data_IF_397594897460
#
_entry.id   IF_397594897460
#
_cell.length_a   1.000
_cell.length_b   1.000
_cell.length_c   1.000
_cell.angle_alpha   90.00
_cell.angle_beta   90.00
_cell.angle_gamma   90.00
#
_symmetry.space_group_name_H-M   'P 1'
#
loop_
_entity.id
_entity.type
_entity.pdbx_description
1 polymer ?
#
# COMPACT_ATOMS: atom_id res chain seq x y z
N UNK A 1 -4.10 -46.96 -67.74
CA UNK A 1 -3.65 -46.35 -66.83
C UNK A 1 -4.51 -44.63 -67.40
N UNK A 2 -5.01 -44.55 -66.27
CA UNK A 2 -4.81 -44.21 -64.59
C UNK A 2 -5.92 -44.40 -64.04
N UNK A 3 -5.80 -45.00 -62.71
CA UNK A 3 -7.09 -44.63 -61.81
C UNK A 3 -6.97 -43.53 -61.39
N UNK A 4 -8.35 -43.49 -61.22
CA UNK A 4 -9.38 -42.43 -60.53
C UNK A 4 -9.39 -43.05 -58.77
N UNK A 5 -8.79 -42.45 -57.78
CA UNK A 5 -7.99 -42.80 -56.54
C UNK A 5 -8.85 -42.14 -55.61
N UNK A 6 -10.36 -42.27 -54.72
CA UNK A 6 -10.64 -41.01 -53.62
C UNK A 6 -9.19 -40.85 -52.70
N UNK A 7 -9.38 -39.84 -52.05
CA UNK A 7 -8.60 -39.32 -51.14
C UNK A 7 -9.82 -39.01 -50.24
N UNK A 8 -9.78 -39.93 -48.72
CA UNK A 8 -10.64 -39.47 -47.82
C UNK A 8 -9.74 -37.94 -46.99
N UNK A 9 -10.51 -37.11 -46.56
CA UNK A 9 -9.90 -36.53 -45.70
C UNK A 9 -10.24 -36.69 -44.18
N UNK A 10 -9.09 -37.40 -44.02
CA UNK A 10 -8.58 -37.74 -42.38
C UNK A 10 -9.48 -36.64 -41.63
N UNK A 11 -10.18 -36.05 -41.28
CA UNK A 11 -10.66 -34.97 -39.84
C UNK A 11 -10.29 -35.93 -38.77
N UNK A 12 -9.10 -34.96 -38.44
CA UNK A 12 -8.37 -35.22 -36.88
C UNK A 12 -8.48 -34.60 -36.12
N UNK A 13 -10.08 -34.96 -35.75
CA UNK A 13 -10.60 -34.28 -34.22
C UNK A 13 -9.54 -34.50 -32.73
N UNK A 14 -8.86 -33.75 -32.47
CA UNK A 14 -8.26 -34.02 -31.28
C UNK A 14 -9.07 -33.97 -30.69
N UNK A 15 -9.98 -34.63 -29.61
CA UNK A 15 -10.66 -34.23 -28.49
C UNK A 15 -10.02 -33.95 -27.34
N UNK A 16 -10.27 -32.93 -26.77
CA UNK A 16 -9.22 -32.02 -26.01
C UNK A 16 -10.74 -32.32 -24.57
N UNK A 17 -10.40 -33.88 -24.18
CA UNK A 17 -10.93 -33.95 -23.04
C UNK A 17 -10.11 -34.50 -21.61
N UNK A 18 -9.66 -33.47 -20.99
CA UNK A 18 -9.57 -33.82 -19.67
C UNK A 18 -9.61 -32.52 -19.04
N UNK A 19 -11.02 -31.78 -18.88
CA UNK A 19 -10.88 -30.26 -17.94
C UNK A 19 -10.96 -31.25 -16.67
N UNK A 20 -10.23 -31.74 -16.11
CA UNK A 20 -10.17 -31.87 -14.95
C UNK A 20 -9.72 -30.82 -13.85
N UNK A 21 -10.52 -30.13 -13.17
CA UNK A 21 -10.64 -29.12 -12.51
C UNK A 21 -9.99 -29.67 -11.08
N UNK A 22 -8.91 -29.14 -10.96
CA UNK A 22 -7.60 -29.79 -9.90
C UNK A 22 -8.35 -28.84 -8.71
N UNK A 23 -8.70 -29.93 -7.71
CA UNK A 23 -8.77 -29.13 -6.86
C UNK A 23 -8.31 -28.26 -6.18
N UNK A 24 -8.32 -27.11 -5.55
CA UNK A 24 -7.50 -26.17 -5.13
C UNK A 24 -6.65 -26.81 -3.95
N UNK A 25 -5.29 -26.30 -3.82
CA UNK A 25 -4.58 -26.98 -2.80
C UNK A 25 -4.90 -26.23 -1.45
N UNK A 26 -4.74 -26.65 0.06
CA UNK A 26 -5.80 -26.25 0.74
C UNK A 26 -5.15 -24.69 1.13
N UNK A 27 -3.67 -24.29 0.53
CA UNK A 27 -3.06 -23.11 0.91
C UNK A 27 -3.88 -21.99 -0.33
N UNK A 28 -4.17 -22.32 -1.62
CA UNK A 28 -4.80 -21.45 -2.21
C UNK A 28 -6.16 -20.68 -1.73
N UNK A 29 -5.74 -19.31 -1.69
CA UNK A 29 -7.00 -18.41 -1.52
C UNK A 29 -8.46 -18.90 -2.57
N UNK A 30 -9.63 -18.89 -1.86
CA UNK A 30 -10.74 -18.72 -2.42
C UNK A 30 -11.29 -17.23 -2.96
N UNK A 31 -10.63 -16.18 -2.15
CA UNK A 31 -10.44 -15.36 -3.16
C UNK A 31 -10.45 -14.41 -4.44
N UNK A 32 -10.86 -14.18 -5.37
CA UNK A 32 -11.04 -14.05 -6.59
C UNK A 32 -9.45 -13.32 -7.14
N UNK A 33 -9.07 -13.60 -8.16
CA UNK A 33 -7.67 -13.17 -8.76
C UNK A 33 -8.59 -11.92 -9.79
N UNK A 34 -7.97 -10.64 -9.45
CA UNK A 34 -8.45 -9.65 -10.30
C UNK A 34 -7.53 -8.90 -11.08
N UNK A 35 -7.86 -8.18 -11.83
CA UNK A 35 -6.22 -7.23 -12.63
C UNK A 35 -7.46 -6.00 -13.66
N UNK A 36 -6.67 -5.41 -14.56
CA UNK A 36 -7.17 -4.35 -15.36
C UNK A 36 -8.26 -4.80 -16.20
N UNK A 37 -9.22 -4.02 -15.64
CA UNK A 37 -10.82 -3.70 -15.92
C UNK A 37 -11.14 -4.26 -15.35
N UNK A 38 -11.13 -4.85 -13.85
CA UNK A 38 -12.23 -5.14 -12.82
C UNK A 38 -12.39 -4.29 -12.16
N UNK A 39 -13.50 -4.38 -11.82
CA UNK A 39 -13.59 -3.44 -10.67
C UNK A 39 -13.24 -4.67 -9.19
N UNK A 40 -12.43 -3.10 -8.78
CA UNK A 40 -11.72 -3.39 -7.58
C UNK A 40 -11.58 -2.33 -6.50
N UNK A 41 -11.65 -3.07 -4.96
CA UNK A 41 -12.71 -2.15 -4.17
C UNK A 41 -13.91 -1.85 -3.99
N UNK A 42 -14.03 -1.07 -3.51
CA UNK A 42 -15.12 0.09 -3.62
C UNK A 42 -15.55 0.64 -4.71
N UNK A 43 -14.75 0.29 -6.46
CA UNK A 43 -15.27 0.42 -7.74
C UNK A 43 -14.42 1.67 -7.75
N UNK A 44 -13.50 2.49 -6.80
CA UNK A 44 -13.01 3.81 -7.77
C UNK A 44 -11.49 3.24 -7.78
N UNK A 45 -10.89 2.23 -7.11
CA UNK A 45 -9.69 1.23 -7.75
C UNK A 45 -9.17 0.68 -9.08
N UNK A 46 -8.02 1.24 -9.70
CA UNK A 46 -7.78 0.18 -10.90
C UNK A 46 -6.35 0.10 -10.98
N UNK A 47 -6.13 -1.15 -12.35
CA UNK A 47 -4.40 -1.26 -12.21
C UNK A 47 -4.40 -0.85 -13.54
N UNK A 48 -3.51 -0.48 -13.70
CA UNK A 48 -2.87 -0.11 -15.15
C UNK A 48 -1.26 -0.50 -15.06
N UNK A 49 -1.25 -1.57 -16.37
CA UNK A 49 0.31 -2.00 -16.45
C UNK A 49 1.11 -1.39 -17.78
N UNK A 50 2.20 -1.52 -17.56
CA UNK A 50 3.21 -0.94 -18.63
C UNK A 50 3.39 0.38 -18.85
N UNK A 51 3.30 1.22 -17.87
CA UNK A 51 3.15 2.27 -17.53
C UNK A 51 4.83 2.84 -18.18
N UNK A 52 5.70 2.35 -17.51
CA UNK A 52 7.24 2.48 -17.66
C UNK A 52 7.32 2.32 -19.22
N UNK A 53 7.92 3.02 -20.23
CA UNK A 53 8.31 2.81 -21.30
C UNK A 53 9.54 2.05 -21.32
N UNK A 54 9.82 1.35 -22.18
CA UNK A 54 10.87 0.44 -22.49
C UNK A 54 12.28 0.18 -21.76
N UNK A 55 13.09 1.40 -22.06
CA UNK A 55 13.80 1.89 -21.70
C UNK A 55 14.13 2.01 -19.99
N UNK A 56 12.81 2.98 -19.46
CA UNK A 56 12.38 2.74 -18.29
C UNK A 56 12.61 1.42 -17.09
N UNK A 57 11.42 0.86 -17.88
CA UNK A 57 10.73 -0.56 -17.03
C UNK A 57 12.36 -1.51 -17.03
N UNK A 58 13.20 -1.45 -18.45
CA UNK A 58 14.12 -2.75 -18.07
C UNK A 58 15.09 -2.32 -16.88
N UNK A 59 15.20 -0.86 -17.13
CA UNK A 59 16.57 -0.23 -15.79
C UNK A 59 15.60 0.13 -14.51
N UNK A 60 14.62 -0.03 -14.12
CA UNK A 60 14.30 0.75 -13.27
C UNK A 60 14.39 0.44 -11.96
N UNK A 61 14.20 -1.62 -11.72
CA UNK A 61 14.55 -2.16 -10.45
C UNK A 61 15.79 -2.01 -10.16
N UNK A 62 16.98 -1.74 -10.84
CA UNK A 62 18.53 -1.44 -10.28
C UNK A 62 18.84 -0.16 -10.17
N UNK A 63 18.73 0.55 -11.16
CA UNK A 63 18.63 2.00 -10.58
C UNK A 63 17.60 2.29 -9.58
N UNK A 64 16.66 1.92 -9.46
CA UNK A 64 16.00 2.55 -7.68
C UNK A 64 16.79 1.62 -6.67
N UNK A 65 16.97 0.25 -6.94
CA UNK A 65 17.88 -0.30 -5.79
C UNK A 65 19.26 0.25 -5.67
N UNK A 66 20.17 0.76 -6.11
CA UNK A 66 20.93 1.65 -6.44
C UNK A 66 21.03 2.70 -6.15
N UNK A 67 19.99 3.64 -6.23
CA UNK A 67 20.52 5.08 -6.14
C UNK A 67 19.28 5.17 -4.47
N UNK A 68 18.35 4.53 -4.18
CA UNK A 68 17.62 4.49 -2.87
C UNK A 68 18.84 4.17 -1.29
N UNK A 69 18.62 5.66 -0.43
CA UNK A 69 19.24 5.08 0.53
C UNK A 69 18.12 3.97 1.54
N UNK A 70 18.37 3.06 1.74
CA UNK A 70 17.43 1.89 2.10
C UNK A 70 17.95 2.14 3.89
N UNK A 71 16.99 2.03 4.67
CA UNK A 71 16.72 1.71 6.26
C UNK A 71 15.85 1.03 6.61
N UNK A 72 16.02 1.02 7.87
CA UNK A 72 15.13 -0.45 8.57
C UNK A 72 14.25 0.50 9.32
N UNK A 73 12.98 -0.01 9.21
CA UNK A 73 12.00 0.47 10.12
C UNK A 73 11.47 0.03 11.29
N UNK A 74 10.96 0.75 12.36
CA UNK A 74 10.75 -0.45 13.46
C UNK A 74 9.04 -0.26 13.60
N UNK A 75 8.56 -0.49 14.18
CA UNK A 75 7.51 -1.00 14.60
C UNK A 75 6.82 -1.50 15.55
N UNK A 76 5.89 -1.21 16.63
CA UNK A 76 6.07 -1.61 18.10
C UNK A 76 7.04 -2.86 18.61
N UNK A 77 8.53 -2.11 18.27
CA UNK A 77 9.37 -2.98 19.27
C UNK A 77 10.25 -4.25 18.04
N UNK A 78 9.68 -4.01 17.05
CA UNK A 78 10.48 -5.19 16.37
C UNK A 78 10.79 -4.50 14.46
N UNK A 79 11.67 -4.91 14.26
CA UNK A 79 12.06 -4.69 12.61
C UNK A 79 10.57 -4.87 11.85
N UNK A 80 10.41 -3.96 10.96
CA UNK A 80 9.66 -4.37 9.96
C UNK A 80 10.27 -5.12 9.17
N UNK A 81 9.72 -6.05 8.44
CA UNK A 81 10.50 -7.48 7.27
C UNK A 81 10.40 -7.01 5.89
N UNK A 82 11.06 -5.69 5.67
CA UNK A 82 11.55 -4.93 4.31
C UNK A 82 12.28 -3.43 4.94
N UNK A 83 12.97 -3.71 3.85
CA UNK A 83 13.42 -2.06 3.70
C UNK A 83 13.28 -1.03 3.26
N UNK A 84 13.25 0.22 3.66
CA UNK A 84 12.01 1.50 3.47
C UNK A 84 13.24 2.59 3.14
N UNK A 85 12.76 3.08 2.58
CA UNK A 85 12.78 4.59 2.32
C UNK A 85 11.81 5.42 2.11
N UNK A 86 12.26 6.87 2.47
CA UNK A 86 11.11 8.30 2.14
C UNK A 86 11.81 9.20 1.29
N UNK A 87 11.18 9.68 0.14
CA UNK A 87 11.64 10.61 -0.74
C UNK A 87 9.80 11.58 -1.05
N UNK A 88 10.51 12.84 -1.21
CA UNK A 88 9.52 13.95 -1.41
C UNK A 88 9.94 14.99 -2.51
N UNK A 89 9.60 15.81 -2.51
CA UNK A 89 9.96 17.27 -2.69
C UNK A 89 10.06 18.34 -2.07
N UNK A 90 11.22 19.06 -1.40
CA UNK A 90 11.33 19.88 -1.32
C UNK A 90 11.47 21.61 -1.66
N UNK A 91 10.58 22.33 -0.99
CA UNK A 91 10.47 23.41 -2.14
C UNK A 91 12.28 24.49 -1.43
N UNK A 92 12.17 25.39 -1.83
CA UNK A 92 12.92 26.29 -2.09
C UNK A 92 13.49 26.74 -0.60
N UNK A 93 12.30 27.24 0.01
CA UNK A 93 12.88 27.51 1.39
C UNK A 93 13.15 26.42 2.54
N UNK A 94 13.15 25.16 1.87
CA UNK A 94 13.54 24.27 2.25
C UNK A 94 12.11 23.02 3.14
N UNK A 95 10.82 23.93 3.45
CA UNK A 95 10.27 23.09 3.61
C UNK A 95 9.62 21.68 2.66
N UNK A 96 9.04 20.67 3.41
CA UNK A 96 9.11 19.00 2.86
C UNK A 96 7.37 18.39 3.15
N UNK A 97 6.71 17.74 2.38
CA UNK A 97 5.79 17.04 3.24
C UNK A 97 6.23 15.81 4.17
N UNK A 98 5.26 15.63 5.09
CA UNK A 98 5.31 14.55 5.86
C UNK A 98 3.99 13.64 5.48
N UNK A 99 3.99 12.52 5.97
CA UNK A 99 3.34 11.58 5.71
C UNK A 99 3.44 10.82 7.09
N UNK A 100 2.21 11.25 7.85
CA UNK A 100 1.81 10.71 9.53
C UNK A 100 1.14 9.20 9.67
N UNK A 101 2.09 8.30 10.39
CA UNK A 101 1.31 7.48 10.59
C UNK A 101 1.61 6.81 11.86
N UNK A 102 0.98 5.47 12.16
CA UNK A 102 1.15 4.86 13.77
C UNK A 102 2.77 4.16 13.48
N UNK A 103 3.61 4.51 13.57
CA UNK A 103 5.19 4.14 13.64
C UNK A 103 5.69 4.71 14.83
N UNK A 104 6.68 3.93 15.39
CA UNK A 104 7.61 4.95 16.47
C UNK A 104 8.50 5.47 16.12
N UNK A 105 9.06 5.86 14.60
CA UNK A 105 9.88 6.63 14.13
C UNK A 105 9.63 6.39 12.42
N UNK A 106 10.07 7.25 11.81
CA UNK A 106 10.13 7.12 9.81
C UNK A 106 11.38 7.66 9.74
N UNK A 107 11.85 7.10 8.78
CA UNK A 107 13.32 7.32 8.33
C UNK A 107 12.86 8.87 7.71
N UNK A 108 14.01 9.75 7.70
CA UNK A 108 13.98 11.21 7.00
C UNK A 108 13.86 10.93 5.60
N UNK A 109 13.29 12.17 5.46
CA UNK A 109 12.78 12.44 3.72
C UNK A 109 13.31 13.27 3.22
N UNK A 110 14.14 12.06 2.05
CA UNK A 110 15.12 12.79 1.33
C UNK A 110 14.47 13.24 -0.07
N UNK A 111 15.55 14.19 -0.98
CA UNK A 111 15.12 14.31 -2.10
C UNK A 111 14.99 13.48 -3.07
N UNK A 112 14.03 13.40 -4.06
CA UNK A 112 13.72 12.68 -4.99
C UNK A 112 14.81 11.76 -5.72
N UNK A 113 15.55 10.55 -6.12
CA UNK A 113 16.61 10.18 -6.96
C UNK A 113 16.14 10.25 -8.07
N UNK A 114 16.81 10.43 -9.48
CA UNK A 114 16.72 10.62 -10.86
C UNK A 114 15.79 9.70 -11.33
N UNK A 115 15.82 7.93 -10.98
CA UNK A 115 15.07 7.30 -11.59
C UNK A 115 13.02 7.31 -10.76
N UNK A 116 13.40 7.82 -9.37
CA UNK A 116 12.08 8.04 -8.94
C UNK A 116 11.60 9.13 -9.66
N UNK A 117 12.23 10.37 -9.59
CA UNK A 117 11.64 11.35 -10.46
C UNK A 117 10.89 11.52 -11.85
N UNK A 118 11.06 10.46 -12.25
CA UNK A 118 10.82 9.86 -14.02
C UNK A 118 9.79 9.42 -13.63
N UNK A 119 9.59 8.19 -12.87
CA UNK A 119 8.30 7.77 -12.58
C UNK A 119 7.74 8.24 -11.75
N UNK A 120 7.44 9.29 -11.03
CA UNK A 120 6.46 9.80 -10.69
C UNK A 120 6.17 11.16 -11.49
N UNK A 121 7.03 11.58 -12.32
CA UNK A 121 6.38 12.24 -13.65
C UNK A 121 5.70 11.56 -14.39
N UNK A 122 6.01 11.05 -14.49
CA UNK A 122 4.72 9.49 -15.60
C UNK A 122 3.74 9.41 -14.54
N UNK A 123 3.85 8.94 -13.46
CA UNK A 123 2.60 8.87 -12.81
C UNK A 123 1.25 9.89 -12.49
N UNK A 124 2.05 11.08 -12.06
CA UNK A 124 1.25 12.20 -12.25
C UNK A 124 0.83 12.73 -13.39
N UNK A 125 1.29 12.40 -14.63
CA UNK A 125 0.66 12.42 -16.03
C UNK A 125 -0.54 11.65 -16.18
N UNK A 126 -0.88 10.27 -15.53
CA UNK A 126 -1.50 9.58 -15.62
C UNK A 126 -2.98 9.57 -14.82
N UNK A 127 -2.39 9.99 -13.32
CA UNK A 127 -3.39 10.51 -12.26
C UNK A 127 -3.68 11.88 -12.35
N UNK A 128 -3.51 12.96 -13.06
CA UNK A 128 -3.65 14.52 -13.31
C UNK A 128 -3.77 15.12 -11.79
N UNK A 129 -3.20 14.42 -11.03
CA UNK A 129 -2.92 15.39 -9.87
C UNK A 129 -1.39 15.32 -9.37
N UNK A 130 -0.97 16.12 -8.07
CA UNK A 130 0.57 16.55 -8.18
C UNK A 130 0.50 14.85 -6.94
N UNK A 131 2.52 14.82 -7.15
CA UNK A 131 2.59 13.49 -6.12
C UNK A 131 4.04 14.17 -5.68
N UNK A 132 3.81 14.38 -3.93
CA UNK A 132 5.17 14.98 -3.98
C UNK A 132 5.79 14.67 -2.29
N UNK A 133 5.49 13.02 -2.36
CA UNK A 133 6.01 12.11 -1.61
C UNK A 133 6.06 10.79 -1.85
N UNK A 134 6.53 9.91 -1.37
CA UNK A 134 6.48 8.32 -1.67
C UNK A 134 7.73 7.31 -0.31
N UNK A 135 6.53 6.33 -0.35
CA UNK A 135 7.23 5.75 0.72
C UNK A 135 7.97 4.49 -0.30
N UNK A 136 9.35 4.11 0.19
CA UNK A 136 9.73 3.43 -1.15
C UNK A 136 9.85 1.93 -0.15
N UNK A 137 9.46 0.81 -0.82
CA UNK A 137 9.67 -0.45 0.24
C UNK A 137 9.80 -1.39 -0.50
N UNK A 138 11.31 -1.95 -0.29
CA UNK A 138 12.11 -3.41 -0.41
C UNK A 138 12.08 -4.24 -0.09
N UNK A 139 11.33 -5.95 -1.13
CA UNK A 139 11.09 -7.02 -0.31
C UNK A 139 12.40 -7.69 -1.28
N UNK A 140 12.93 -8.45 -0.42
CA UNK A 140 14.39 -9.01 -0.66
C UNK A 140 13.51 -10.35 -1.30
N UNK A 141 12.50 -11.12 -0.57
CA UNK A 141 11.94 -11.73 -0.79
C UNK A 141 10.50 -12.13 -0.44
N UNK A 142 9.63 -13.64 -0.79
CA UNK A 142 9.06 -14.04 -0.39
C UNK A 142 8.17 -13.92 1.09
N UNK A 143 9.40 -13.91 1.85
CA UNK A 143 9.15 -14.04 3.28
C UNK A 143 8.90 -12.18 3.85
N UNK A 144 9.80 -11.17 2.68
CA UNK A 144 9.26 -10.04 2.99
C UNK A 144 7.56 -9.58 3.17
N UNK A 145 7.16 -8.83 3.97
CA UNK A 145 5.58 -8.63 4.13
C UNK A 145 5.18 -7.51 4.49
N UNK A 146 3.63 -6.94 4.42
CA UNK A 146 3.06 -5.85 4.83
C UNK A 146 1.67 -6.25 5.26
N UNK A 147 1.49 -6.34 6.38
CA UNK A 147 0.16 -6.74 7.44
C UNK A 147 -1.20 -5.93 6.63
N UNK A 148 -2.27 -6.48 6.69
CA UNK A 148 -3.88 -5.36 6.20
C UNK A 148 -3.74 -4.43 6.92
N UNK A 149 -3.48 -3.09 6.27
CA UNK A 149 -4.27 -1.89 6.81
C UNK A 149 -4.62 -1.06 5.91
N UNK A 150 -4.87 0.53 6.10
CA UNK A 150 -5.61 1.85 5.50
C UNK A 150 -4.30 2.55 5.76
N UNK A 151 -4.18 3.24 4.37
CA UNK A 151 -3.19 4.80 4.44
C UNK A 151 -3.60 5.69 5.22
N UNK A 152 -2.97 6.74 6.13
CA UNK A 152 -3.75 7.92 6.67
C UNK A 152 -4.32 8.73 6.08
N UNK A 153 -5.15 8.91 6.04
CA UNK A 153 -5.69 10.06 5.23
C UNK A 153 -5.56 11.55 6.10
N UNK A 154 -4.80 11.85 7.07
CA UNK A 154 -4.85 12.98 7.55
C UNK A 154 -3.45 14.38 6.81
N UNK A 155 -2.57 13.54 6.10
CA UNK A 155 -1.73 14.24 5.45
C UNK A 155 -1.81 14.18 3.89
N UNK A 156 -3.19 12.97 3.63
CA UNK A 156 -3.32 12.98 2.02
C UNK A 156 -4.19 14.18 1.96
N UNK A 157 -3.85 14.74 0.47
CA UNK A 157 -4.54 15.59 -0.03
C UNK A 157 -6.00 15.22 -0.04
N UNK A 158 -7.23 15.78 0.34
CA UNK A 158 -8.57 14.80 0.36
C UNK A 158 -8.90 14.90 -1.40
N UNK A 159 -9.84 14.00 -1.76
CA UNK A 159 -9.74 13.46 -3.25
C UNK A 159 -8.55 12.90 -3.74
N UNK A 160 -7.26 13.27 -3.63
CA UNK A 160 -5.95 12.52 -4.44
C UNK A 160 -6.18 10.89 -3.65
N UNK A 161 -5.86 10.47 -4.84
CA UNK A 161 -5.02 8.71 -5.13
C UNK A 161 -3.91 8.55 -4.63
N UNK A 162 -3.91 7.18 -4.09
CA UNK A 162 -2.85 6.66 -3.45
C UNK A 162 -2.45 5.78 -4.36
N UNK A 163 -0.68 5.77 -5.24
CA UNK A 163 -0.88 5.18 -5.88
C UNK A 163 0.76 3.81 -6.17
N UNK A 164 0.80 2.93 -5.98
CA UNK A 164 1.68 1.89 -5.76
C UNK A 164 2.19 1.60 -7.20
N UNK A 165 3.17 1.34 -7.19
CA UNK A 165 4.15 1.75 -8.79
C UNK A 165 4.85 -0.04 -8.10
N UNK A 166 4.94 -1.15 -8.83
CA UNK A 166 5.38 -2.08 -8.65
C UNK A 166 7.06 -2.27 -9.63
N UNK A 167 8.42 -3.08 -9.28
CA UNK A 167 9.34 -3.30 -10.11
C UNK A 167 9.69 -4.53 -9.24
N UNK A 168 10.26 -5.59 -10.37
CA UNK A 168 10.56 -7.03 -9.85
C UNK A 168 9.65 -7.60 -9.89
N UNK A 169 9.71 -8.63 -8.73
CA UNK A 169 8.98 -10.00 -9.13
C UNK A 169 7.75 -9.32 -8.56
N UNK A 170 6.90 -10.43 -9.34
CA UNK A 170 5.39 -9.72 -8.93
C UNK A 170 4.50 -10.33 -7.72
N UNK A 171 4.04 -9.35 -7.38
CA UNK A 171 3.27 -10.18 -6.09
C UNK A 171 2.08 -9.78 -6.47
N UNK A 172 1.37 -10.28 -5.28
CA UNK A 172 0.01 -10.04 -5.06
C UNK A 172 -0.41 -9.42 -3.76
N UNK A 173 -1.36 -8.18 -4.48
CA UNK A 173 -1.63 -7.29 -3.01
C UNK A 173 -3.35 -7.69 -3.15
N UNK A 174 -3.33 -7.98 -1.28
CA UNK A 174 -5.08 -8.59 -1.21
C UNK A 174 -5.16 -7.34 -0.77
N UNK A 175 -6.86 -6.96 -1.05
CA UNK A 175 -7.86 -6.06 -0.62
C UNK A 175 -8.67 -6.76 0.34
N UNK A 176 -8.97 -6.19 1.33
CA UNK A 176 -10.42 -6.99 2.35
C UNK A 176 -10.82 -6.20 3.05
N UNK A 177 -12.45 -6.09 2.36
CA UNK A 177 -13.36 -4.71 2.84
C UNK A 177 -13.13 -5.04 4.61
N UNK A 178 -13.34 -3.68 5.00
CA UNK A 178 -13.44 -3.75 6.79
C UNK A 178 -14.66 -4.30 7.46
N UNK A 179 -14.17 -4.48 8.59
CA UNK A 179 -15.62 -5.20 9.24
C UNK A 179 -16.49 -3.91 9.64
N UNK A 180 -17.82 -4.79 9.76
CA UNK A 180 -18.86 -3.27 10.08
C UNK A 180 -18.36 -3.42 11.62
N UNK A 181 -18.56 -2.26 11.94
CA UNK A 181 -18.49 -2.05 13.43
C UNK A 181 -20.18 -1.90 13.74
N UNK A 182 -20.81 -3.52 14.89
CA UNK A 182 -21.64 -3.40 15.07
C UNK A 182 -22.09 -2.52 16.12
N UNK A 183 -23.13 -1.68 16.52
CA UNK A 183 -23.45 -0.49 17.27
C UNK A 183 -23.64 -1.37 18.62
N UNK A 184 -23.50 -2.57 18.75
CA UNK A 184 -23.65 -3.01 20.13
C UNK A 184 -22.51 -3.63 20.90
N UNK A 185 -21.96 -3.50 20.26
CA UNK A 185 -20.49 -3.99 20.92
C UNK A 185 -19.33 -2.52 21.32
N UNK A 186 -20.36 -2.46 22.50
CA UNK A 186 -19.71 -1.40 23.53
C UNK A 186 -17.83 -1.49 24.44
N UNK A 187 -17.54 -0.39 24.54
CA UNK A 187 -16.22 -0.83 24.79
C UNK A 187 -16.04 -1.69 26.31
N UNK A 188 -17.01 -1.26 27.15
CA UNK A 188 -17.06 -1.86 28.32
C UNK A 188 -17.27 -3.47 28.47
N UNK A 189 -17.44 -4.18 27.79
CA UNK A 189 -18.31 -5.87 28.07
C UNK A 189 -16.80 -6.46 27.88
N UNK A 190 -15.46 -6.00 27.33
CA UNK A 190 -14.79 -7.83 27.54
C UNK A 190 -14.81 -8.20 28.82
N UNK A 191 -15.94 -8.98 28.36
CA UNK A 191 -15.50 -10.01 29.49
C UNK A 191 -15.89 -11.31 28.98
N UNK A 192 -14.84 -12.11 28.79
CA UNK A 192 -14.98 -13.62 28.51
C UNK A 192 -16.14 -14.52 28.37
N UNK A 193 -16.69 -15.07 26.40
CA UNK A 193 -17.86 -15.43 25.97
C UNK A 193 -17.66 -15.89 25.15
N UNK A 194 -17.16 -17.74 25.10
CA UNK A 194 -17.21 -18.26 23.30
C UNK A 194 -18.55 -18.32 23.26
N UNK A 195 -19.36 -17.26 22.12
CA UNK A 195 -20.22 -17.69 21.03
C UNK A 195 -19.55 -17.58 19.94
N UNK A 196 -19.11 -18.19 19.18
CA UNK A 196 -19.21 -18.24 17.98
C UNK A 196 -20.47 -17.68 16.81
N UNK A 197 -20.86 -17.05 16.52
CA UNK A 197 -21.49 -16.53 15.52
C UNK A 197 -20.53 -16.87 14.14
N UNK A 198 -21.17 -17.30 12.87
CA UNK A 198 -20.13 -17.77 11.81
C UNK A 198 -19.80 -15.96 11.54
N UNK A 199 -18.13 -16.44 11.03
CA UNK A 199 -17.70 -15.73 10.87
C UNK A 199 -18.36 -14.83 9.49
N UNK A 200 -18.40 -13.96 9.22
CA UNK A 200 -18.94 -13.37 8.02
C UNK A 200 -17.75 -13.15 7.28
N UNK A 201 -17.23 -13.84 5.99
CA UNK A 201 -16.13 -14.30 5.35
C UNK A 201 -15.90 -12.61 4.41
N UNK A 202 -15.31 -12.26 4.79
CA UNK A 202 -15.13 -10.28 4.69
C UNK A 202 -14.85 -10.69 3.31
N UNK A 203 -15.41 -10.04 2.13
CA UNK A 203 -15.23 -9.80 0.83
C UNK A 203 -13.48 -9.83 0.81
N UNK A 204 -13.11 -10.46 0.06
CA UNK A 204 -11.41 -10.43 -0.62
C UNK A 204 -11.04 -10.35 -1.82
N UNK A 205 -10.32 -9.26 -2.43
CA UNK A 205 -9.82 -9.53 -3.69
C UNK A 205 -8.32 -9.79 -3.51
N UNK A 206 -8.16 -10.27 -4.68
CA UNK A 206 -6.36 -10.53 -4.72
C UNK A 206 -5.88 -10.23 -6.17
N UNK A 207 -4.89 -9.26 -6.11
CA UNK A 207 -4.39 -8.50 -7.60
C UNK A 207 -3.17 -8.61 -7.51
N UNK A 208 -2.65 -9.13 -8.75
CA UNK A 208 -1.08 -9.56 -9.09
C UNK A 208 -0.58 -8.04 -9.58
N UNK A 209 0.36 -7.64 -8.74
CA UNK A 209 1.52 -6.70 -9.26
C UNK A 209 2.41 -6.98 -10.09
N UNK A 210 2.49 -6.92 -11.81
CA UNK A 210 2.96 -7.00 -12.15
C UNK A 210 4.62 -6.60 -12.74
N UNK A 211 5.70 -6.49 -13.06
CA UNK A 211 6.50 -5.04 -13.08
C UNK A 211 6.36 -4.07 -13.98
N UNK A 212 6.20 -2.48 -13.52
CA UNK A 212 6.18 -1.70 -14.42
C UNK A 212 4.61 -0.94 -14.12
N UNK A 213 3.97 -1.83 -13.08
CA UNK A 213 2.46 -1.75 -13.06
C UNK A 213 2.60 -0.61 -11.87
N UNK A 214 1.09 0.28 -12.07
CA UNK A 214 1.06 1.08 -11.10
C UNK A 214 -0.66 0.37 -10.56
N UNK A 215 -0.84 0.31 -9.72
CA UNK A 215 -2.17 0.21 -8.54
C UNK A 215 -2.88 1.41 -7.91
N UNK A 216 -4.03 2.19 -8.78
CA UNK A 216 -4.63 3.19 -8.14
C UNK A 216 -5.51 3.05 -6.96
N UNK A 217 -5.23 3.04 -5.86
CA UNK A 217 -6.31 2.99 -4.76
C UNK A 217 -7.09 4.65 -4.64
N UNK A 218 -8.04 4.52 -4.53
CA UNK A 218 -9.22 5.67 -4.51
C UNK A 218 -9.26 5.37 -3.02
N UNK A 219 -10.00 6.92 -2.62
CA UNK A 219 -10.63 7.30 -1.62
C UNK A 219 -11.19 6.33 -0.56
N UNK A 220 -12.44 6.08 -1.66
CA UNK A 220 -13.51 5.10 -0.79
C UNK A 220 -12.98 3.66 -0.70
N UNK A 221 -11.98 3.20 -1.65
CA UNK A 221 -11.55 1.87 -1.31
C UNK A 221 -10.25 1.79 -0.34
N UNK A 222 -9.68 2.96 -0.16
CA UNK A 222 -8.78 3.27 1.16
C UNK A 222 -9.42 3.10 2.75
N UNK A 223 -10.46 4.03 2.57
CA UNK A 223 -11.66 3.74 3.77
C UNK A 223 -12.45 2.69 3.94
N UNK A 224 -13.05 2.19 2.99
CA UNK A 224 -13.60 0.53 3.22
C UNK A 224 -12.99 -0.34 3.34
N UNK A 225 -12.05 -0.57 3.00
CA UNK A 225 -11.21 -1.69 2.02
C UNK A 225 -9.61 -2.13 3.41
N UNK A 226 -9.37 -3.03 3.48
CA UNK A 226 -8.08 -2.52 4.13
C UNK A 226 -6.79 -3.37 3.17
N UNK A 227 -5.27 -3.15 2.60
CA UNK A 227 -4.57 -3.90 1.72
C UNK A 227 -3.66 -4.52 2.30
N UNK A 228 -2.53 -5.13 2.09
CA UNK A 228 -1.58 -6.05 2.61
C UNK A 228 -0.72 -6.45 0.85
N UNK A 229 0.41 -7.04 1.73
CA UNK A 229 1.25 -7.77 0.86
C UNK A 229 1.61 -9.19 1.70
N UNK A 230 0.86 -9.98 1.42
CA UNK A 230 1.17 -11.47 2.29
C UNK A 230 2.60 -11.81 2.00
N UNK A 231 2.98 -13.06 2.82
CA UNK A 231 4.49 -13.53 3.19
C UNK A 231 3.63 -14.83 1.54
N UNK A 232 4.53 -15.08 0.79
CA UNK A 232 4.78 -16.18 -0.22
C UNK A 232 5.68 -16.70 0.11
N UNK A 233 5.52 -17.85 0.74
CA UNK A 233 6.50 -19.37 0.95
C UNK A 233 6.32 -20.50 0.43
N UNK A 234 5.90 -20.19 -0.73
CA UNK A 234 5.78 -21.20 -2.25
C UNK A 234 7.13 -21.49 -2.50
N UNK A 235 7.85 -22.55 -2.85
CA UNK A 235 9.06 -22.81 -3.32
C UNK A 235 9.00 -22.26 -4.52
N UNK A 236 10.56 -21.84 -4.71
CA UNK A 236 10.99 -20.78 -5.76
C UNK A 236 10.50 -21.67 -7.09
N UNK A 237 10.91 -22.77 -7.30
CA UNK A 237 10.80 -23.55 -8.62
C UNK A 237 9.27 -23.42 -8.84
N UNK A 238 8.41 -23.50 -8.03
CA UNK A 238 6.74 -23.60 -8.53
C UNK A 238 6.33 -22.54 -9.21
N UNK A 239 6.85 -20.83 -8.52
CA UNK A 239 6.71 -19.36 -8.77
C UNK A 239 6.23 -19.30 -10.86
N UNK A 240 6.03 -18.51 -11.14
CA UNK A 240 6.11 -17.97 -12.42
C UNK A 240 7.37 -17.31 -12.80
N UNK A 241 7.49 -17.13 -14.00
CA UNK A 241 8.94 -16.25 -14.35
C UNK A 241 8.65 -14.49 -13.81
N UNK A 242 7.59 -14.11 -14.12
CA UNK A 242 7.15 -12.80 -13.52
C UNK A 242 7.34 -12.72 -11.95
N UNK A 243 7.30 -14.04 -11.36
CA UNK A 243 7.02 -14.21 -9.38
C UNK A 243 8.64 -14.26 -9.58
N UNK A 244 9.65 -15.36 -10.56
CA UNK A 244 11.37 -15.11 -10.35
C UNK A 244 12.03 -13.75 -11.05
N UNK A 245 11.37 -13.05 -11.55
CA UNK A 245 12.31 -11.66 -12.08
C UNK A 245 13.20 -11.28 -10.63
N UNK A 246 13.93 -10.45 -11.19
CA UNK A 246 14.98 -10.27 -10.66
C UNK A 246 15.00 -10.99 -8.93
N UNK A 247 15.40 -12.56 -9.46
CA UNK A 247 15.35 -12.82 -8.11
C UNK A 247 14.23 -13.07 -7.01
N UNK A 248 13.40 -13.04 -7.44
CA UNK A 248 12.08 -12.71 -6.62
C UNK A 248 11.85 -11.64 -5.57
N UNK A 249 12.70 -10.29 -5.90
CA UNK A 249 12.45 -9.26 -4.75
C UNK A 249 11.71 -7.95 -6.18
N UNK A 250 11.44 -7.61 -5.08
CA UNK A 250 10.20 -6.79 -5.50
C UNK A 250 10.47 -4.94 -4.52
N UNK A 251 10.60 -4.39 -5.73
CA UNK A 251 10.38 -2.76 -5.10
C UNK A 251 9.12 -2.39 -5.29
N UNK A 252 8.48 -1.68 -4.21
CA UNK A 252 7.10 -0.91 -4.20
C UNK A 252 7.58 0.48 -3.94
N UNK A 253 6.34 1.44 -5.14
CA UNK A 253 6.97 3.04 -4.69
C UNK A 253 5.45 3.16 -4.54
N UNK A 254 5.27 4.07 -3.10
CA UNK A 254 3.59 4.29 -2.78
C UNK A 254 4.00 5.73 -2.87
N UNK A 255 3.34 6.32 -3.89
CA UNK A 255 2.87 7.69 -4.07
C UNK A 255 1.90 8.51 -3.41
N UNK A 256 1.78 9.73 -3.00
CA UNK A 256 0.99 10.78 -2.26
C UNK A 256 0.86 12.02 -2.75
N UNK A 257 -0.07 12.62 -2.78
CA UNK A 257 -0.44 14.00 -2.48
C UNK A 257 -0.23 14.05 -0.94
N UNK A 258 0.72 14.79 -0.42
CA UNK A 258 0.51 15.24 0.69
C UNK A 258 0.35 16.85 1.06
N UNK A 259 -0.48 17.26 1.72
CA UNK A 259 -0.90 18.80 2.09
C UNK A 259 -0.48 18.81 3.37
N UNK A 260 0.42 18.44 4.13
CA UNK A 260 0.63 18.73 5.48
C UNK A 260 2.52 18.58 5.53
N UNK A 261 2.98 19.78 5.90
CA UNK A 261 4.47 20.27 6.07
C UNK A 261 5.40 20.66 7.33
N UNK A 262 6.53 20.38 6.77
CA UNK A 262 7.49 20.80 7.83
C UNK A 262 8.47 21.80 7.18
N UNK A 263 8.76 22.72 8.21
CA UNK A 263 9.89 24.25 7.66
C UNK A 263 11.13 23.04 7.67
N UNK A 264 12.23 23.33 7.28
CA UNK A 264 13.26 23.00 6.42
C UNK A 264 14.41 22.61 7.77
N UNK A 265 13.86 23.20 9.02
CA UNK A 265 14.41 22.66 10.32
C UNK A 265 13.85 21.84 11.03
N UNK A 266 12.58 21.40 10.69
CA UNK A 266 11.64 20.58 10.97
C UNK A 266 11.30 20.88 12.69
N UNK A 267 10.84 22.12 12.78
CA UNK A 267 10.61 22.35 14.42
C UNK A 267 9.43 22.76 13.90
N UNK A 268 8.82 23.39 13.21
CA UNK A 268 7.00 23.77 12.27
C UNK A 268 6.59 22.80 11.58
N UNK A 269 5.25 22.65 11.88
CA UNK A 269 4.13 21.88 10.91
C UNK A 269 3.24 22.80 10.70
N UNK A 270 2.71 22.52 9.47
CA UNK A 270 1.56 23.20 8.95
C UNK A 270 0.73 22.59 7.75
N UNK A 271 -0.62 23.31 7.23
CA UNK A 271 -1.24 22.41 6.21
C UNK A 271 -2.41 21.49 7.06
N UNK A 272 -2.66 20.75 5.81
CA UNK A 272 -4.08 20.04 5.67
C UNK A 272 -3.96 19.61 7.21
N UNK A 273 -3.36 18.48 7.48
CA UNK A 273 -3.24 17.41 8.51
C UNK A 273 -2.49 18.08 10.05
N UNK A 274 -2.31 19.76 9.96
CA UNK A 274 -1.51 20.25 11.29
C UNK A 274 -2.77 21.15 11.52
N UNK A 275 -2.89 21.99 13.03
CA UNK A 275 -3.72 22.66 13.42
C UNK A 275 -3.57 23.95 12.70
N UNK A 276 -2.07 24.64 12.22
CA UNK A 276 -2.24 25.59 11.37
C UNK A 276 -2.39 25.42 9.44
N UNK A 277 -3.08 25.75 9.38
CA UNK A 277 -3.57 25.06 7.70
C UNK A 277 -2.24 25.70 6.82
N UNK A 278 -2.00 26.92 7.28
CA UNK A 278 -1.13 27.93 6.37
C UNK A 278 0.55 28.01 7.18
N UNK A 279 1.44 28.60 6.18
CA UNK A 279 2.80 28.30 6.53
C UNK A 279 2.76 29.35 8.01
N UNK A 280 2.14 31.05 7.27
CA UNK A 280 2.08 31.77 8.74
C UNK A 280 1.67 31.26 9.28
N UNK A 281 0.67 30.00 9.67
CA UNK A 281 0.12 29.90 10.86
C UNK A 281 0.70 28.75 11.21
N UNK A 282 2.02 28.02 10.59
CA UNK A 282 2.68 26.82 11.34
C UNK A 282 3.06 27.23 12.63
N UNK A 283 2.88 26.17 13.60
CA UNK A 283 3.02 25.78 14.93
C UNK A 283 4.48 24.68 15.29
N UNK A 284 4.55 24.75 16.00
CA UNK A 284 5.93 23.89 16.88
C UNK A 284 5.15 22.68 16.49
N UNK A 285 6.35 21.95 16.35
CA UNK A 285 6.15 20.05 16.18
C UNK A 285 6.27 19.67 17.56
N UNK A 286 5.05 18.79 18.24
CA UNK A 286 5.40 18.23 19.04
C UNK A 286 5.47 16.63 19.07
N UNK A 287 6.09 16.60 20.00
CA UNK A 287 7.11 14.66 20.34
C UNK A 287 6.04 13.82 21.22
N UNK A 288 5.31 13.14 20.74
CA UNK A 288 4.13 12.01 21.74
C UNK A 288 3.14 13.10 22.74
N UNK A 289 2.99 12.53 24.24
CA UNK A 289 1.83 13.43 24.84
C UNK A 289 0.64 13.49 24.78
N UNK A 290 -0.23 13.72 25.44
CA UNK A 290 -1.80 13.55 24.86
C UNK A 290 -2.69 13.78 23.40
N UNK A 291 -1.92 14.58 22.78
CA UNK A 291 -2.33 15.05 21.54
C UNK A 291 -1.98 13.73 20.70
N UNK A 292 -0.31 13.10 20.78
CA UNK A 292 -0.12 11.96 20.44
C UNK A 292 -1.20 10.50 20.55
N UNK A 293 -1.50 10.10 21.74
CA UNK A 293 -2.84 9.12 22.04
C UNK A 293 -3.95 9.60 21.18
N UNK A 294 -4.23 10.48 21.19
CA UNK A 294 -5.69 11.18 20.45
C UNK A 294 -5.47 11.00 18.82
N UNK A 295 -4.21 10.96 18.13
CA UNK A 295 -4.07 10.90 17.05
C UNK A 295 -3.64 9.17 16.73
N UNK A 296 -3.03 8.81 18.07
CA UNK A 296 -3.17 7.17 17.74
C UNK A 296 -4.34 6.44 17.83
N UNK A 297 -5.40 6.90 18.66
CA UNK A 297 -6.87 6.92 18.57
C UNK A 297 -7.78 6.90 17.18
N UNK A 298 -7.21 8.36 16.62
CA UNK A 298 -8.03 8.59 15.36
C UNK A 298 -7.64 7.68 14.49
N UNK A 299 -6.12 6.93 14.24
CA UNK A 299 -5.92 6.01 13.27
C UNK A 299 -6.23 4.73 13.43
N UNK A 300 -6.60 4.26 14.53
CA UNK A 300 -7.24 3.32 15.26
C UNK A 300 -8.69 3.05 14.98
N UNK A 301 -9.50 4.14 14.81
CA UNK A 301 -11.06 4.55 14.29
C UNK A 301 -10.72 4.63 12.40
N UNK A 302 -9.97 5.27 12.05
CA UNK A 302 -9.62 5.34 10.56
C UNK A 302 -9.91 3.49 10.02
N UNK A 303 -9.32 2.99 10.92
CA UNK A 303 -8.41 1.76 10.48
C UNK A 303 -9.67 0.38 10.73
N UNK A 304 -10.67 0.97 10.89
CA UNK A 304 -11.80 0.10 11.96
C UNK A 304 -13.27 0.85 10.85
N UNK A 305 -13.21 1.97 11.09
CA UNK A 305 -14.84 2.49 10.55
C UNK A 305 -14.68 2.72 9.38
N UNK A 306 -15.78 2.13 8.71
CA UNK A 306 -16.01 2.35 6.84
C UNK A 306 -16.83 3.44 7.13
N UNK A 307 -17.51 4.15 7.98
CA UNK A 307 -17.94 5.43 8.22
C UNK A 307 -16.87 6.71 8.71
N UNK A 308 -16.11 6.57 8.74
CA UNK A 308 -14.92 7.45 9.28
C UNK A 308 -15.08 8.72 8.82
N UNK A 309 -15.46 9.86 10.14
CA UNK A 309 -15.47 11.25 9.27
C UNK A 309 -14.42 11.74 9.62
N UNK A 310 -13.83 12.17 8.66
CA UNK A 310 -12.77 13.09 7.89
C UNK A 310 -12.44 14.42 9.06
N UNK A 311 -13.86 15.06 9.16
CA UNK A 311 -13.70 16.17 9.90
C UNK A 311 -13.68 16.67 10.82
N UNK A 312 -14.65 15.57 11.59
CA UNK A 312 -14.78 15.33 13.02
C UNK A 312 -13.64 15.25 13.87
N UNK A 313 -12.76 13.81 13.02
CA UNK A 313 -11.86 13.50 13.41
C UNK A 313 -10.09 13.83 13.88
N UNK A 314 -9.90 14.28 12.08
CA UNK A 314 -8.79 15.20 11.75
C UNK A 314 -8.79 16.46 11.49
N UNK A 315 -9.83 16.87 10.77
CA UNK A 315 -10.20 18.48 10.46
C UNK A 315 -9.60 19.64 11.77
N UNK A 316 -9.39 19.75 13.13
CA UNK A 316 -8.81 20.34 14.04
C UNK A 316 -7.39 20.54 13.58
N UNK A 317 -6.95 19.45 12.86
CA UNK A 317 -5.33 19.39 12.72
C UNK A 317 -4.74 18.25 13.78
N UNK A 318 -3.52 17.81 14.24
CA UNK A 318 -2.69 17.69 14.91
C UNK A 318 -1.37 18.01 14.52
N UNK A 319 -0.87 18.81 15.56
CA UNK A 319 0.92 19.18 15.88
C UNK A 319 1.84 18.06 16.12
N UNK A 320 1.72 17.05 16.44
CA UNK A 320 2.23 15.61 16.55
C UNK A 320 3.12 15.28 15.52
N UNK A 321 4.17 14.92 15.54
CA UNK A 321 4.91 13.87 14.55
C UNK A 321 5.04 12.67 15.05
N UNK A 322 6.00 12.11 16.34
CA UNK A 322 6.19 10.81 16.35
C UNK A 322 5.42 10.44 17.50
N UNK A 323 5.05 9.24 17.83
CA UNK A 323 3.83 8.25 19.30
C UNK A 323 5.22 7.41 19.40
N UNK A 324 6.39 7.91 20.58
CA UNK A 324 6.66 7.17 21.69
C UNK A 324 5.36 6.90 22.99
N UNK A 325 4.91 5.25 22.77
CA UNK A 325 4.85 4.59 24.08
C UNK A 325 5.71 5.00 24.97
N UNK A 326 5.09 6.27 26.23
CA UNK A 326 6.38 5.54 27.45
C UNK A 326 5.81 4.36 27.59
N UNK A 327 6.66 3.37 28.19
CA UNK A 327 6.28 2.19 28.66
C UNK A 327 5.95 2.60 30.09
N UNK A 328 4.23 2.44 30.46
CA UNK A 328 3.95 2.50 31.82
C UNK A 328 4.88 1.22 32.22
N UNK A 329 5.86 1.58 33.25
CA UNK A 329 6.76 0.96 34.30
C UNK A 329 5.09 -0.01 35.26
N UNK A 330 5.34 -0.91 35.02
CA UNK A 330 4.53 -1.97 36.19
C UNK A 330 5.34 -1.88 37.24
N UNK A 331 4.59 -0.56 38.30
CA UNK A 331 5.48 -0.66 39.58
C UNK A 331 4.91 -2.01 39.78
N UNK A 332 6.11 -2.13 40.60
CA UNK A 332 5.92 -3.30 41.67
C UNK A 332 5.42 -3.77 42.12
#
# INVERSE_FOLDING_TARGET
MTSTASAETTTTQTDDKTGSKRRPRAWESKAPVLGVGDSLGAGDSYLVEGILGDELSSASFARVKEEVKWDVMHHRGGNVPRLVAVQGAIAEDGSYPIYRHPADESPPLLAFTPTVELIRDRVQDLVEHPLNHVLIQYYRSGKDYISEHSDKTIDVVRGSSIINVSLGAQRVMTLREKKEMNIKDNPESQTSGHESTPLNSRVSQRIPLPHGSMFVMGPETNKTWLHGINHDNRPFKVKSEEEKAEEGERISLTFRHIGTFLTGDATKIFGQGATGKTREEAREAVRGGDEGEKLICAFGRENHDRAFNWDEWYGKGYDVLHFKMEKMDQKS
#
